data_IF_487253009842
#
_entry.id   IF_487253009842
#
_cell.length_a   1.000
_cell.length_b   1.000
_cell.length_c   1.000
_cell.angle_alpha   90.00
_cell.angle_beta   90.00
_cell.angle_gamma   90.00
#
_symmetry.space_group_name_H-M   'P 1'
#
loop_
_entity.id
_entity.type
_entity.pdbx_description
1 polymer ?
#
# COMPACT_ATOMS: atom_id res chain seq x y z
N UNK A 1 14.30 -7.53 7.54
CA UNK A 1 14.15 -6.11 8.51
C UNK A 1 13.77 -6.62 9.79
N UNK A 2 14.52 -6.17 10.76
CA UNK A 2 14.20 -6.52 12.16
C UNK A 2 13.54 -5.33 12.64
N UNK A 3 12.58 -5.42 13.20
CA UNK A 3 11.75 -4.31 14.11
C UNK A 3 10.98 -2.92 12.84
N UNK A 4 10.78 -3.31 12.04
CA UNK A 4 9.71 -2.82 11.30
C UNK A 4 8.67 -2.81 11.95
N UNK A 5 7.93 -1.32 12.06
CA UNK A 5 7.03 -0.62 13.20
C UNK A 5 5.55 -0.31 12.16
N UNK A 6 4.69 -0.66 12.04
CA UNK A 6 2.94 -0.16 11.39
C UNK A 6 2.41 0.66 12.76
N UNK A 7 1.68 1.55 12.37
CA UNK A 7 1.15 3.20 12.82
C UNK A 7 -0.62 2.53 13.07
N UNK A 8 -1.29 2.49 13.85
CA UNK A 8 -2.70 2.92 13.62
C UNK A 8 -3.41 4.36 14.55
N UNK A 9 -3.51 5.02 13.70
CA UNK A 9 -4.34 6.05 14.67
C UNK A 9 -6.14 6.26 14.36
N UNK A 10 -6.57 6.17 15.21
CA UNK A 10 -7.80 6.51 15.56
C UNK A 10 -8.21 7.57 16.12
N UNK A 11 -9.61 8.28 15.54
CA UNK A 11 -10.06 9.53 15.68
C UNK A 11 -11.53 9.42 15.64
N UNK A 12 -11.69 11.04 16.38
CA UNK A 12 -13.33 10.35 15.90
C UNK A 12 -13.72 10.93 13.97
N UNK A 13 -12.65 11.47 13.81
CA UNK A 13 -13.19 11.64 11.83
C UNK A 13 -12.68 10.83 11.09
N UNK A 14 -12.26 9.63 11.75
CA UNK A 14 -11.41 8.03 11.06
C UNK A 14 -10.19 7.53 11.76
N UNK A 15 -9.93 6.51 11.13
CA UNK A 15 -9.10 5.95 11.14
C UNK A 15 -8.25 5.75 10.18
N UNK A 16 -6.12 5.86 10.49
CA UNK A 16 -5.07 5.91 9.42
C UNK A 16 -4.60 5.02 9.88
N UNK A 17 -3.72 3.56 9.06
CA UNK A 17 -2.79 3.03 9.29
C UNK A 17 -2.09 3.47 8.40
N UNK A 18 -0.09 2.86 8.77
CA UNK A 18 0.75 3.31 8.12
C UNK A 18 1.59 2.52 8.33
N UNK A 19 1.75 1.59 7.21
CA UNK A 19 2.50 0.54 7.47
C UNK A 19 4.10 0.30 7.24
N UNK A 20 4.05 1.61 6.99
CA UNK A 20 5.71 1.74 7.29
C UNK A 20 6.31 0.56 5.89
N UNK A 21 7.73 0.83 5.89
CA UNK A 21 8.68 -0.35 4.96
C UNK A 21 8.30 -1.74 5.24
N UNK A 22 7.70 -2.71 5.08
CA UNK A 22 7.32 -3.78 4.75
C UNK A 22 6.71 -4.79 4.17
N UNK A 23 6.91 -5.90 4.44
CA UNK A 23 6.43 -6.76 3.21
C UNK A 23 5.21 -7.92 3.55
N UNK A 24 4.25 -8.17 2.37
CA UNK A 24 3.01 -8.85 3.34
C UNK A 24 2.94 -9.45 4.03
N UNK A 25 2.14 -9.00 5.33
CA UNK A 25 2.08 -9.89 6.58
C UNK A 25 0.87 -9.56 7.23
N UNK A 26 0.28 -10.92 7.90
CA UNK A 26 -0.64 -10.91 8.65
C UNK A 26 -0.78 -9.93 9.60
N UNK A 27 0.24 -9.61 10.14
CA UNK A 27 -0.05 -8.55 11.84
C UNK A 27 -0.36 -7.06 10.81
N UNK A 28 -0.31 -7.25 9.63
CA UNK A 28 0.01 -5.63 8.92
C UNK A 28 -1.48 -5.48 8.88
N UNK A 29 -2.27 -6.31 8.19
CA UNK A 29 -3.70 -7.00 7.89
C UNK A 29 -4.69 -6.50 9.07
N UNK A 30 -4.21 -7.40 10.28
CA UNK A 30 -4.94 -7.50 11.44
C UNK A 30 -5.04 -5.90 11.94
N UNK A 31 -4.26 -5.25 12.06
CA UNK A 31 -3.99 -4.19 12.27
C UNK A 31 -4.63 -3.12 11.79
N UNK A 32 -4.90 -3.16 10.46
CA UNK A 32 -5.86 -2.25 9.24
C UNK A 32 -7.13 -2.40 9.26
N UNK A 33 -7.80 -3.80 10.13
CA UNK A 33 -8.92 -4.20 10.17
C UNK A 33 -9.88 -3.20 10.24
N UNK A 34 -11.07 -2.56 8.77
CA UNK A 34 -11.78 -1.72 9.10
C UNK A 34 -11.54 -0.80 9.08
N UNK A 35 -10.09 0.05 9.07
CA UNK A 35 -9.74 1.14 9.13
C UNK A 35 -10.30 2.26 7.72
N UNK A 36 -10.51 3.29 7.83
CA UNK A 36 -10.88 4.80 6.60
C UNK A 36 -9.72 4.28 5.69
N UNK A 37 -8.53 4.63 5.95
CA UNK A 37 -7.79 4.60 5.37
C UNK A 37 -6.03 4.00 5.54
N UNK A 38 -5.83 3.08 4.45
CA UNK A 38 -4.20 2.98 4.89
C UNK A 38 -3.60 3.56 3.72
N UNK A 39 -1.80 3.87 4.12
CA UNK A 39 -1.19 4.28 3.35
C UNK A 39 -0.37 2.98 3.57
N UNK A 40 0.00 2.17 2.43
CA UNK A 40 1.00 1.37 2.72
C UNK A 40 2.07 1.86 1.18
N UNK A 41 3.26 1.47 1.23
CA UNK A 41 4.91 1.22 0.96
C UNK A 41 4.63 0.49 -0.46
N UNK A 42 5.05 0.71 -1.35
CA UNK A 42 4.16 0.24 -2.69
C UNK A 42 5.87 0.56 -3.84
N UNK A 43 6.77 -0.10 -3.47
CA UNK A 43 8.00 0.15 -4.13
C UNK A 43 8.07 -0.06 -5.64
N UNK A 44 7.64 -1.30 -6.38
CA UNK A 44 7.02 -1.37 -7.63
C UNK A 44 6.28 -2.21 -7.81
N UNK A 45 5.98 -2.76 -8.94
CA UNK A 45 5.67 -3.44 -9.75
C UNK A 45 5.82 -5.04 -8.81
N UNK A 46 4.89 -5.39 -8.42
CA UNK A 46 5.33 -7.04 -7.28
C UNK A 46 6.06 -8.13 -8.50
N UNK A 47 5.30 -8.19 -9.33
CA UNK A 47 6.77 -8.96 -10.62
C UNK A 47 8.09 -8.85 -11.21
N UNK A 48 8.23 -7.21 -10.94
CA UNK A 48 9.76 -6.95 -11.15
C UNK A 48 10.04 -6.80 -10.04
N UNK A 49 9.30 -6.58 -8.70
CA UNK A 49 10.50 -6.62 -7.41
C UNK A 49 10.71 -8.63 -7.14
N UNK A 50 9.80 -9.19 -7.70
CA UNK A 50 9.93 -10.62 -7.71
C UNK A 50 11.10 -11.35 -8.86
N UNK A 51 11.45 -10.35 -9.47
CA UNK A 51 12.42 -10.83 -10.84
C UNK A 51 13.98 -9.92 -10.52
N UNK A 52 13.72 -8.60 -9.39
CA UNK A 52 15.23 -8.07 -9.39
C UNK A 52 15.45 -8.54 -7.92
N UNK A 53 14.88 -9.50 -7.04
CA UNK A 53 15.35 -9.88 -5.51
C UNK A 53 15.10 -8.78 -4.77
N UNK A 54 14.35 -7.73 -4.78
CA UNK A 54 13.87 -6.78 -4.32
C UNK A 54 12.25 -6.77 -3.50
N UNK A 55 12.13 -8.03 -3.35
CA UNK A 55 10.75 -8.09 -2.83
C UNK A 55 10.89 -8.29 -1.37
N UNK A 56 12.02 -8.90 -0.78
CA UNK A 56 12.03 -9.52 0.59
C UNK A 56 12.37 -7.92 1.73
N UNK A 57 11.16 -7.68 2.38
CA UNK A 57 10.99 -6.76 3.47
C UNK A 57 10.78 -5.60 2.81
N UNK A 58 9.75 -6.02 1.45
CA UNK A 58 9.46 -4.64 0.98
C UNK A 58 7.75 -5.21 0.56
N UNK A 59 6.78 -3.87 0.06
CA UNK A 59 5.97 -4.82 -0.52
C UNK A 59 5.57 -3.91 -2.07
N UNK A 60 4.93 -4.68 -3.09
CA UNK A 60 4.73 -3.96 -4.18
C UNK A 60 3.06 -3.79 -4.33
N UNK A 61 2.61 -3.94 -5.67
CA UNK A 61 1.23 -3.36 -5.75
C UNK A 61 0.73 -4.21 -5.76
N UNK A 62 0.49 -5.83 -6.15
CA UNK A 62 -0.41 -6.79 -5.67
C UNK A 62 -0.28 -6.78 -4.05
N UNK A 63 0.98 -7.07 -3.05
CA UNK A 63 1.19 -7.42 -2.14
C UNK A 63 0.22 -6.01 -1.21
N UNK A 64 0.06 -4.84 -1.83
CA UNK A 64 -0.41 -3.84 -1.27
C UNK A 64 -2.11 -4.03 -1.29
N UNK A 65 -2.50 -4.44 -2.42
CA UNK A 65 -4.10 -4.81 -2.60
C UNK A 65 -4.34 -5.66 -1.95
N UNK A 66 -3.71 -6.43 -1.56
CA UNK A 66 -3.83 -8.37 -0.83
C UNK A 66 -4.27 -7.52 0.52
N UNK A 67 -2.86 -7.15 1.02
CA UNK A 67 -3.56 -6.40 2.17
C UNK A 67 -4.82 -5.83 2.81
N UNK A 68 -4.75 -4.51 1.80
CA UNK A 68 -5.90 -3.79 1.87
C UNK A 68 -7.83 -4.62 1.94
N UNK A 69 -7.43 -5.08 0.53
CA UNK A 69 -8.63 -5.87 0.31
C UNK A 69 -9.17 -7.05 1.51
N UNK A 70 -7.99 -7.57 2.13
CA UNK A 70 -7.84 -8.40 2.98
C UNK A 70 -8.18 -7.96 4.56
N UNK A 71 -7.43 -6.99 4.61
CA UNK A 71 -8.09 -5.59 6.09
C UNK A 71 -9.78 -5.00 5.90
N UNK A 72 -10.29 -5.11 4.48
CA UNK A 72 -11.43 -3.69 4.77
C UNK A 72 -11.22 -2.59 4.85
N UNK A 73 -10.13 -2.08 3.79
CA UNK A 73 -9.43 -0.92 4.29
C UNK A 73 -10.67 0.05 3.17
N UNK A 74 -11.20 1.23 3.38
CA UNK A 74 -12.05 2.06 2.71
C UNK A 74 -11.15 2.49 1.72
N UNK A 75 -10.11 3.30 1.97
CA UNK A 75 -9.23 4.29 0.93
C UNK A 75 -7.51 3.43 1.18
N UNK A 76 -7.32 2.91 0.11
CA UNK A 76 -5.70 2.46 -0.13
C UNK A 76 -5.19 3.61 -0.92
N UNK A 77 -4.15 4.01 -0.12
CA UNK A 77 -2.75 5.12 -0.04
C UNK A 77 -1.62 4.32 -0.53
N UNK A 78 -1.03 4.67 -2.00
CA UNK A 78 0.23 3.98 -1.87
C UNK A 78 1.31 5.18 -1.75
N UNK A 79 2.16 4.99 -1.11
CA UNK A 79 3.44 5.95 -0.84
C UNK A 79 4.87 5.01 -1.01
N UNK A 80 5.78 5.77 -1.11
CA UNK A 80 7.16 4.96 -0.86
C UNK A 80 7.01 4.79 -2.38
N UNK A 81 6.50 5.40 -3.40
CA UNK A 81 6.67 4.46 -4.83
C UNK A 81 8.18 4.82 -5.69
N UNK A 82 8.77 3.63 -5.95
CA UNK A 82 9.61 3.73 -6.68
C UNK A 82 9.57 4.51 -8.00
N UNK A 83 10.60 4.68 -8.15
CA UNK A 83 11.15 5.87 -10.11
C UNK A 83 10.45 4.68 -10.73
N UNK A 84 10.97 3.28 -11.31
CA UNK A 84 9.87 3.03 -12.38
C UNK A 84 8.74 2.69 -12.32
N UNK A 85 8.08 2.74 -10.91
CA UNK A 85 6.01 2.74 -11.04
C UNK A 85 5.82 4.27 -11.05
N UNK A 86 6.49 5.05 -10.84
CA UNK A 86 6.51 6.21 -11.16
C UNK A 86 6.19 6.99 -12.83
N UNK A 87 6.93 5.93 -13.55
CA UNK A 87 6.36 6.26 -14.66
C UNK A 87 5.65 5.69 -15.56
N UNK A 88 4.65 6.74 -16.41
CA UNK A 88 3.59 6.58 -16.85
C UNK A 88 2.83 5.02 -16.98
N UNK A 89 3.78 4.47 -18.27
CA UNK A 89 3.39 3.19 -19.00
C UNK A 89 2.95 2.15 -17.41
N UNK A 90 4.41 1.61 -16.42
CA UNK A 90 4.04 1.19 -15.02
C UNK A 90 3.34 1.34 -14.48
N UNK A 91 2.84 2.41 -13.86
CA UNK A 91 1.70 3.37 -12.80
C UNK A 91 0.47 2.77 -13.33
N UNK A 92 0.24 2.90 -14.86
CA UNK A 92 -0.82 2.81 -15.54
C UNK A 92 -1.58 1.25 -15.18
N UNK A 93 -0.21 0.19 -15.61
CA UNK A 93 -0.60 -1.29 -15.48
C UNK A 93 -0.34 -1.28 -13.53
N UNK A 94 0.16 -0.53 -13.16
CA UNK A 94 0.00 -0.83 -11.98
C UNK A 94 -1.31 -0.76 -11.00
N UNK A 95 -2.06 0.70 -11.66
CA UNK A 95 -3.03 0.82 -11.19
C UNK A 95 -4.73 0.09 -11.39
N UNK A 96 -4.38 -0.85 -12.93
CA UNK A 96 -4.55 -1.95 -13.43
C UNK A 96 -4.82 -3.32 -12.52
N UNK A 97 -3.80 -3.76 -11.98
CA UNK A 97 -3.08 -4.42 -10.97
C UNK A 97 -3.69 -4.72 -9.78
N UNK A 98 -3.95 -3.47 -9.00
CA UNK A 98 -4.19 -3.04 -8.06
C UNK A 98 -6.15 -3.25 -7.70
N UNK A 99 -6.22 -2.55 -8.82
CA UNK A 99 -7.90 -2.58 -9.22
C UNK A 99 -8.68 -4.06 -9.57
N UNK A 100 -7.99 -5.26 -9.81
CA UNK A 100 -8.55 -6.50 -10.22
C UNK A 100 -8.39 -7.36 -8.54
N UNK A 101 -7.68 -6.53 -7.60
CA UNK A 101 -7.37 -7.48 -6.39
C UNK A 101 -8.69 -6.40 -5.32
N UNK A 102 -8.16 -4.84 -5.12
CA UNK A 102 -9.05 -4.31 -4.55
C UNK A 102 -10.36 -2.85 -4.90
N UNK A 103 -11.09 -3.50 -4.34
CA UNK A 103 -12.68 -2.87 -5.15
C UNK A 103 -13.12 -1.35 -4.35
N UNK A 104 -11.88 -0.94 -3.35
CA UNK A 104 -11.87 0.21 -2.44
C UNK A 104 -11.24 1.59 -3.24
N UNK A 105 -11.65 2.95 -2.68
CA UNK A 105 -10.76 3.84 -3.25
C UNK A 105 -9.22 3.63 -3.29
N UNK A 106 -8.42 3.84 -4.81
CA UNK A 106 -7.22 3.88 -4.54
C UNK A 106 -6.55 5.41 -4.85
N UNK A 107 -5.30 5.77 -4.32
CA UNK A 107 -4.60 6.84 -4.84
C UNK A 107 -3.28 6.62 -4.95
N UNK A 108 -2.55 6.62 -6.14
CA UNK A 108 -1.06 7.30 -6.32
C UNK A 108 -0.63 8.52 -5.05
N UNK A 109 0.06 8.31 -4.32
CA UNK A 109 0.19 9.54 -3.61
C UNK A 109 1.64 10.46 -4.40
N UNK A 110 1.52 11.89 -4.48
CA UNK A 110 3.08 12.72 -4.85
C UNK A 110 2.99 13.35 -3.70
N UNK A 111 4.29 13.84 -3.54
CA UNK A 111 5.10 14.31 -2.66
C UNK A 111 3.82 16.03 -2.28
N UNK A 112 3.56 16.17 -0.98
CA UNK A 112 2.70 17.66 -0.39
C UNK A 112 1.39 17.15 -1.52
N UNK A 113 0.78 15.60 -1.10
CA UNK A 113 -0.22 15.61 -1.55
C UNK A 113 -1.37 15.77 -0.30
N UNK A 114 -2.33 16.18 -0.24
CA UNK A 114 -3.18 16.54 0.37
C UNK A 114 -4.68 15.12 0.45
N UNK A 115 -4.79 14.63 1.69
CA UNK A 115 -5.87 13.40 1.51
C UNK A 115 -6.48 13.26 2.13
N UNK A 116 -7.69 13.79 2.29
CA UNK A 116 -9.20 13.29 2.94
C UNK A 116 -9.11 12.04 3.70
N UNK A 117 -9.43 12.06 4.95
CA UNK A 117 -9.75 10.84 5.42
C UNK A 117 -11.31 9.80 5.35
#
# INVERSE_FOLDING_TARGET
>A
YLDSLAYRVDTPDGSVVFTGDTQPCQSVIDLAKGADMMLCMCWDDQEVMDESGEAPGQCGTTGAARMAQEAGVKKLVLVHVGPHLSGHGPMEKGIGDVRRIYDGQLIFSEELMRIQV
#
